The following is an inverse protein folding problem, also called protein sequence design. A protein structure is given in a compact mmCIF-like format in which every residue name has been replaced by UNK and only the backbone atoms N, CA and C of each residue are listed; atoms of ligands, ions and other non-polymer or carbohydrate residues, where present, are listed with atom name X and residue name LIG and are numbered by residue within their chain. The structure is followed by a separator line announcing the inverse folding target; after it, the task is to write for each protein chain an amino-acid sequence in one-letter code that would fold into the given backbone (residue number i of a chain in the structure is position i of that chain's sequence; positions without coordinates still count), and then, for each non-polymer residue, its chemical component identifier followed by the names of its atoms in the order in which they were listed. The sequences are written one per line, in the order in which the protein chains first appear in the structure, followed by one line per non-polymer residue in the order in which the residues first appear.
data_IF_142590212699
#
_entry.id   IF_142590212699
#
_cell.length_a   1.000
_cell.length_b   1.000
_cell.length_c   1.000
_cell.angle_alpha   90.00
_cell.angle_beta   90.00
_cell.angle_gamma   90.00
#
_symmetry.space_group_name_H-M   'P 1'
#
loop_
_entity.id
_entity.type
_entity.pdbx_description
1 polymer ?
#
# COMPACT_ATOMS: atom_id res chain seq x y z
N UNK A 1 4.63 -7.95 -4.69
CA UNK A 1 5.20 -6.35 -4.65
C UNK A 1 4.11 -6.03 -3.81
N UNK A 2 3.20 -6.18 -4.03
CA UNK A 2 1.76 -5.45 -3.40
C UNK A 2 1.75 -6.78 -1.50
N UNK A 3 2.28 -7.25 -1.66
CA UNK A 3 1.83 -8.16 -0.29
C UNK A 3 2.85 -7.09 0.84
N UNK A 4 3.74 -6.58 0.59
CA UNK A 4 4.87 -5.99 0.85
C UNK A 4 4.30 -4.51 1.95
N UNK A 5 2.97 -4.28 1.37
CA UNK A 5 2.47 -3.48 2.15
C UNK A 5 1.14 -4.01 3.39
N UNK A 6 1.14 -5.09 3.28
CA UNK A 6 0.79 -6.08 4.69
C UNK A 6 1.50 -6.10 5.40
N UNK A 7 2.85 -5.23 5.57
CA UNK A 7 3.75 -5.97 6.32
C UNK A 7 3.54 -5.26 7.92
N UNK A 8 2.89 -3.97 8.14
CA UNK A 8 2.68 -3.23 9.12
C UNK A 8 1.67 -4.24 9.99
N UNK A 9 0.47 -4.79 9.24
CA UNK A 9 -0.02 -5.48 10.08
C UNK A 9 0.76 -7.01 10.42
N UNK A 10 1.83 -7.33 9.46
CA UNK A 10 2.38 -8.73 9.96
C UNK A 10 3.24 -8.23 11.10
N UNK A 11 3.62 -7.21 10.93
CA UNK A 11 4.70 -6.69 12.41
C UNK A 11 3.43 -6.96 13.91
N UNK A 12 2.10 -5.93 13.68
CA UNK A 12 1.28 -5.75 14.62
C UNK A 12 1.15 -7.41 15.50
N UNK A 13 0.60 -8.56 14.61
CA UNK A 13 0.35 -9.91 14.74
C UNK A 13 1.75 -10.54 15.34
N UNK A 14 2.96 -9.94 14.79
CA UNK A 14 4.12 -10.28 15.41
C UNK A 14 4.23 -10.07 16.80
N UNK A 15 4.28 -8.50 17.11
CA UNK A 15 3.97 -7.89 18.55
C UNK A 15 3.37 -8.67 19.66
N UNK A 16 2.20 -9.01 18.82
CA UNK A 16 1.15 -9.90 19.63
C UNK A 16 1.33 -11.09 19.79
N UNK A 17 2.14 -11.76 19.40
CA UNK A 17 2.63 -13.32 19.48
C UNK A 17 1.71 -14.42 18.83
N UNK A 18 1.09 -13.64 17.96
CA UNK A 18 -0.25 -14.64 16.96
C UNK A 18 0.67 -15.25 15.49
N UNK A 19 2.11 -14.20 15.55
CA UNK A 19 2.77 -14.60 14.64
C UNK A 19 4.00 -15.09 15.03
N UNK A 20 5.07 -16.01 14.58
CA UNK A 20 6.26 -16.08 14.77
C UNK A 20 6.88 -15.94 13.56
N UNK A 21 8.58 -16.30 14.38
CA UNK A 21 9.12 -15.83 12.76
C UNK A 21 9.33 -16.76 11.89
N UNK A 22 9.38 -18.10 12.14
CA UNK A 22 8.72 -19.21 11.66
C UNK A 22 7.85 -19.25 10.48
N UNK A 23 6.67 -18.33 10.84
CA UNK A 23 5.26 -18.42 10.06
C UNK A 23 6.12 -17.15 9.17
N UNK A 24 6.80 -16.13 8.82
CA UNK A 24 7.66 -15.51 8.77
C UNK A 24 8.36 -15.61 7.18
N UNK A 25 8.97 -17.40 7.39
CA UNK A 25 9.54 -18.01 6.15
C UNK A 25 8.90 -18.68 5.62
N UNK A 26 8.02 -18.66 5.90
CA UNK A 26 6.43 -19.20 4.40
C UNK A 26 6.95 -18.06 3.40
N UNK A 27 6.78 -16.40 3.75
CA UNK A 27 7.35 -15.51 2.51
C UNK A 27 7.91 -15.81 1.28
N UNK A 28 9.64 -16.34 2.04
CA UNK A 28 10.13 -16.58 0.95
C UNK A 28 10.30 -17.27 0.32
N UNK A 29 9.49 -18.87 0.97
CA UNK A 29 9.31 -19.64 0.63
C UNK A 29 8.64 -20.00 -0.73
N UNK A 30 6.99 -19.01 -0.37
CA UNK A 30 6.12 -19.46 -1.16
C UNK A 30 6.48 -18.22 -2.62
N UNK A 31 7.54 -17.48 -2.23
CA UNK A 31 8.19 -16.89 -3.48
C UNK A 31 9.13 -17.31 -4.23
N UNK A 32 10.04 -18.32 -3.36
CA UNK A 32 10.61 -19.23 -4.27
C UNK A 32 9.64 -20.24 -5.02
N UNK A 33 8.82 -20.99 -4.52
CA UNK A 33 7.86 -21.65 -5.34
C UNK A 33 7.30 -21.20 -6.76
N UNK A 34 7.11 -20.06 -6.53
CA UNK A 34 6.65 -19.40 -7.44
C UNK A 34 7.65 -18.82 -8.81
N UNK A 35 8.85 -18.65 -8.37
CA UNK A 35 9.76 -18.46 -9.39
C UNK A 35 10.54 -19.55 -10.16
N UNK A 36 10.54 -20.77 -9.14
CA UNK A 36 11.01 -22.30 -9.18
C UNK A 36 10.73 -22.68 -11.10
N UNK A 37 9.45 -22.88 -11.44
CA UNK A 37 8.91 -23.31 -12.38
C UNK A 37 9.62 -22.20 -13.51
N UNK A 38 9.87 -21.14 -13.45
CA UNK A 38 10.89 -20.39 -14.42
C UNK A 38 12.41 -20.60 -14.59
N UNK A 39 12.53 -20.70 -13.37
CA UNK A 39 14.35 -21.52 -13.00
C UNK A 39 14.40 -22.45 -13.72
N UNK A 40 13.48 -24.05 -13.59
CA UNK A 40 13.52 -25.53 -14.20
C UNK A 40 13.42 -24.92 -15.81
N UNK A 41 13.02 -23.81 -15.87
CA UNK A 41 13.35 -23.77 -17.88
C UNK A 41 13.87 -22.93 -18.13
N UNK A 42 14.96 -23.02 -17.11
CA UNK A 42 16.69 -22.32 -17.71
C UNK A 42 16.41 -20.80 -17.75
N UNK A 43 15.40 -20.03 -16.72
CA UNK A 43 15.87 -18.37 -16.48
C UNK A 43 17.23 -18.28 -15.49
N UNK A 44 17.85 -17.81 -15.76
CA UNK A 44 18.66 -17.52 -15.03
C UNK A 44 18.31 -16.91 -13.21
N UNK A 45 18.82 -17.13 -12.74
CA UNK A 45 17.86 -17.35 -10.83
C UNK A 45 18.42 -15.67 -10.54
N UNK A 46 19.16 -14.96 -10.66
CA UNK A 46 19.57 -13.72 -10.27
C UNK A 46 18.69 -12.65 -10.76
N UNK A 47 18.18 -12.74 -11.77
CA UNK A 47 17.41 -11.91 -12.79
C UNK A 47 16.14 -12.22 -12.73
N UNK A 48 15.64 -13.47 -12.34
CA UNK A 48 14.27 -13.70 -11.57
C UNK A 48 13.89 -13.10 -10.44
N UNK A 49 15.19 -12.94 -9.83
CA UNK A 49 15.23 -12.29 -8.07
C UNK A 49 15.21 -10.84 -8.55
N UNK A 50 15.87 -10.45 -9.44
CA UNK A 50 15.91 -8.62 -9.22
C UNK A 50 15.09 -8.19 -10.45
N UNK A 51 13.68 -8.93 -11.04
CA UNK A 51 13.27 -8.44 -11.68
C UNK A 51 12.19 -7.41 -11.43
N UNK A 52 11.57 -7.35 -10.03
CA UNK A 52 11.51 -5.86 -9.69
C UNK A 52 12.37 -4.68 -10.55
N UNK A 53 13.37 -5.01 -9.71
CA UNK A 53 14.64 -3.91 -9.44
C UNK A 53 14.50 -3.73 -10.98
N UNK A 54 14.95 -4.26 -11.96
CA UNK A 54 14.81 -3.95 -13.27
C UNK A 54 13.47 -3.20 -13.66
N UNK A 55 12.06 -3.54 -13.46
CA UNK A 55 11.20 -3.03 -13.61
C UNK A 55 11.04 -1.67 -13.22
N UNK A 56 11.32 -0.99 -12.18
CA UNK A 56 11.59 0.09 -11.32
C UNK A 56 12.57 1.07 -12.25
N UNK A 57 13.64 0.55 -13.16
CA UNK A 57 14.76 1.42 -13.99
C UNK A 57 13.34 1.90 -15.21
N UNK A 58 12.98 0.87 -15.88
CA UNK A 58 12.09 1.11 -17.12
C UNK A 58 11.92 2.42 -17.09
N UNK A 59 10.84 2.85 -15.66
CA UNK A 59 9.98 3.81 -15.99
C UNK A 59 10.62 5.17 -15.20
N UNK A 60 10.75 6.55 -16.40
CA UNK A 60 11.76 7.83 -15.39
C UNK A 60 10.27 8.83 -15.06
N UNK A 61 9.27 8.14 -14.02
CA UNK A 61 8.48 9.33 -14.15
C UNK A 61 7.82 8.81 -12.11
N UNK A 62 7.33 9.84 -11.44
CA UNK A 62 7.44 9.89 -10.28
C UNK A 62 6.50 9.16 -10.15
N UNK A 63 5.14 8.81 -11.09
CA UNK A 63 3.84 8.37 -10.42
C UNK A 63 3.31 7.69 -12.32
N UNK A 64 2.84 5.98 -12.26
CA UNK A 64 2.44 5.92 -13.70
C UNK A 64 0.66 5.68 -13.23
N UNK A 65 -0.23 6.91 -13.56
CA UNK A 65 -1.07 6.69 -13.38
C UNK A 65 -1.58 6.75 -11.86
N UNK A 66 -1.01 6.26 -10.60
CA UNK A 66 -1.18 5.89 -9.69
C UNK A 66 -1.83 7.63 -8.81
N UNK A 67 -3.07 7.15 -7.72
CA UNK A 67 -4.00 8.22 -7.16
C UNK A 67 -2.69 8.61 -5.64
N UNK A 68 -1.76 9.40 -6.24
CA UNK A 68 -0.69 9.43 -5.06
C UNK A 68 -0.01 10.54 -4.94
N UNK A 69 0.33 11.27 -3.77
CA UNK A 69 1.04 12.80 -3.38
C UNK A 69 1.59 13.03 -5.08
N UNK A 70 2.73 12.56 -5.52
CA UNK A 70 3.13 12.74 -6.73
C UNK A 70 2.63 13.64 -7.90
N UNK A 71 0.97 13.17 -7.91
CA UNK A 71 0.04 14.12 -9.09
C UNK A 71 -0.37 15.49 -8.53
N UNK A 72 0.49 15.77 -7.53
CA UNK A 72 0.06 17.18 -6.68
C UNK A 72 1.77 18.15 -7.37
N UNK A 73 2.87 17.39 -7.61
CA UNK A 73 4.14 17.75 -7.82
C UNK A 73 4.49 17.19 -9.48
N UNK A 74 3.76 17.58 -10.90
CA UNK A 74 3.78 17.03 -12.05
C UNK A 74 5.13 17.43 -12.46
N UNK A 75 6.07 18.88 -12.22
CA UNK A 75 6.57 19.01 -12.76
C UNK A 75 7.58 18.84 -11.71
N UNK A 76 8.04 18.30 -10.53
CA UNK A 76 9.20 17.53 -9.66
C UNK A 76 10.21 17.36 -9.88
N UNK A 77 11.53 17.33 -9.86
CA UNK A 77 12.49 16.79 -10.02
C UNK A 77 12.88 15.27 -9.77
N UNK A 78 12.75 14.08 -10.98
CA UNK A 78 12.83 13.38 -10.34
C UNK A 78 13.71 12.56 -9.43
N UNK A 79 15.04 12.71 -9.63
CA UNK A 79 15.98 12.12 -9.26
C UNK A 79 15.92 12.27 -7.80
N UNK A 80 15.17 13.86 -7.60
CA UNK A 80 15.35 14.23 -6.08
C UNK A 80 13.97 13.83 -5.34
N UNK A 81 12.96 13.78 -5.80
CA UNK A 81 11.74 13.16 -5.07
C UNK A 81 11.38 11.77 -5.23
N UNK A 82 12.41 10.97 -6.64
CA UNK A 82 12.28 9.66 -6.01
C UNK A 82 12.98 9.09 -4.56
N UNK A 83 14.14 9.98 -4.41
CA UNK A 83 15.26 9.62 -3.50
C UNK A 83 14.18 10.37 -2.06
N UNK A 84 13.85 11.06 -2.30
CA UNK A 84 13.05 12.02 -1.12
C UNK A 84 11.53 10.93 -0.49
N UNK A 85 10.91 10.44 -1.78
CA UNK A 85 9.61 9.70 -1.14
C UNK A 85 10.13 8.24 -1.18
N UNK A 86 10.93 7.49 -0.77
CA UNK A 86 11.52 6.93 -0.81
C UNK A 86 11.82 6.73 0.69
N UNK A 87 12.49 7.67 1.06
CA UNK A 87 13.24 8.16 2.46
C UNK A 87 11.52 8.43 3.11
N UNK A 88 10.64 9.42 2.64
CA UNK A 88 9.10 9.82 3.30
C UNK A 88 8.37 8.35 3.45
N UNK A 89 8.50 7.50 2.60
CA UNK A 89 7.97 6.29 3.29
C UNK A 89 8.43 5.48 4.18
N UNK A 90 9.62 5.27 4.26
CA UNK A 90 10.21 4.58 5.26
C UNK A 90 10.35 4.98 6.10
N UNK A 91 10.27 6.50 6.59
CA UNK A 91 10.10 7.20 7.97
C UNK A 91 8.67 7.04 8.05
N UNK A 92 7.49 7.02 7.15
CA UNK A 92 6.35 6.93 7.67
C UNK A 92 5.98 5.50 8.27
N UNK A 93 6.74 4.42 7.60
CA UNK A 93 6.55 2.97 8.09
C UNK A 93 6.86 2.90 9.45
N UNK A 94 8.36 3.66 9.76
CA UNK A 94 8.99 3.79 10.95
C UNK A 94 8.10 3.91 12.28
N UNK A 95 7.60 5.35 11.86
CA UNK A 95 6.80 5.81 12.70
C UNK A 95 5.75 4.89 13.13
N UNK A 96 5.02 4.57 11.86
CA UNK A 96 3.72 3.98 11.59
C UNK A 96 4.23 2.36 12.67
N UNK A 97 5.37 2.19 12.62
CA UNK A 97 5.46 0.70 13.43
C UNK A 97 5.93 1.10 14.90
N UNK A 98 6.45 2.09 15.38
CA UNK A 98 6.75 2.56 16.95
C UNK A 98 4.96 3.07 17.13
N UNK A 99 4.22 3.54 16.40
CA UNK A 99 2.86 3.94 16.98
C UNK A 99 2.07 2.34 17.48
N UNK A 100 1.76 1.77 16.10
CA UNK A 100 2.23 0.13 16.48
C UNK A 100 2.24 -0.79 17.88
N UNK A 101 3.30 -0.63 18.04
CA UNK A 101 4.52 -0.85 19.50
C UNK A 101 4.06 -0.57 20.55
N UNK A 102 3.82 1.46 20.67
CA UNK A 102 3.56 1.37 21.46
C UNK A 102 1.61 1.41 22.10
N UNK A 103 0.91 1.44 21.24
CA UNK A 103 -0.44 1.86 21.45
C UNK A 103 -0.81 0.25 21.00
N UNK A 104 -1.34 -0.03 20.29
CA UNK A 104 -2.02 -1.06 19.46
C UNK A 104 -1.43 -2.43 19.93
N UNK A 105 -0.27 -2.63 20.53
CA UNK A 105 0.32 -3.71 21.24
C UNK A 105 -0.52 -4.07 22.81
N UNK A 106 -0.72 -2.86 23.00
CA UNK A 106 -1.30 -2.96 24.49
C UNK A 106 -2.95 -3.74 24.66
N UNK A 107 -3.35 -3.27 23.05
CA UNK A 107 -4.97 -3.83 23.23
C UNK A 107 -5.05 -4.96 22.85
N UNK A 108 -6.19 -5.87 22.88
CA UNK A 108 -6.50 -6.93 22.27
C UNK A 108 -7.08 -7.01 20.84
N UNK A 109 -6.36 -7.74 20.36
CA UNK A 109 -6.54 -7.95 18.71
C UNK A 109 -8.40 -8.33 18.46
N UNK A 110 -8.66 -7.28 17.58
CA UNK A 110 -9.84 -6.94 17.17
C UNK A 110 -9.78 -6.57 15.77
N UNK A 111 -10.96 -7.87 15.17
CA UNK A 111 -11.01 -7.61 13.23
C UNK A 111 -10.86 -6.02 13.13
N UNK A 112 -11.65 -5.56 13.45
CA UNK A 112 -11.41 -3.87 13.36
C UNK A 112 -10.47 -3.43 13.44
N UNK A 113 -9.19 -3.47 14.58
CA UNK A 113 -7.98 -3.39 14.26
C UNK A 113 -7.05 -3.55 13.49
N UNK A 114 -7.22 -4.83 12.85
CA UNK A 114 -6.67 -5.47 12.38
C UNK A 114 -6.98 -4.77 10.75
N UNK A 115 -8.33 -5.04 10.24
CA UNK A 115 -8.71 -4.43 9.06
C UNK A 115 -8.19 -2.86 8.71
N UNK A 116 -8.64 -1.67 10.23
CA UNK A 116 -8.12 -0.50 9.94
C UNK A 116 -6.46 -0.64 9.79
N UNK A 117 -5.74 -1.07 10.32
CA UNK A 117 -4.21 -0.99 10.53
C UNK A 117 -3.97 -1.67 8.75
N UNK A 118 -4.92 -2.72 8.51
CA UNK A 118 -4.47 -2.79 6.61
C UNK A 118 -4.90 -2.20 5.76
N UNK A 119 -6.18 -1.50 5.81
CA UNK A 119 -6.63 -0.61 4.89
C UNK A 119 -5.72 0.71 5.18
N UNK A 120 -5.35 0.89 6.24
CA UNK A 120 -3.96 2.36 6.42
C UNK A 120 -3.23 1.95 5.50
N UNK A 121 -2.23 0.73 5.90
CA UNK A 121 -0.70 1.22 5.64
C UNK A 121 -1.38 0.48 3.98
N UNK A 122 -2.27 -0.38 3.03
CA UNK A 122 -2.64 -0.19 2.15
C UNK A 122 -2.54 1.03 1.05
N UNK A 123 -3.47 2.23 1.51
CA UNK A 123 -3.29 3.28 1.16
C UNK A 123 -2.47 3.91 1.53
N UNK A 124 -1.88 4.18 2.87
CA UNK A 124 -0.41 5.18 3.47
C UNK A 124 0.84 4.42 1.95
N UNK A 125 1.23 3.53 2.10
CA UNK A 125 2.84 2.86 1.21
C UNK A 125 2.23 3.32 -0.52
N UNK A 126 1.54 2.97 -1.09
CA UNK A 126 1.39 3.14 -2.19
C UNK A 126 1.33 4.91 -2.87
N UNK A 127 0.57 5.50 -1.73
CA UNK A 127 0.38 7.08 -1.51
C UNK A 127 1.51 7.82 -1.43
N UNK A 128 2.32 7.73 -0.58
CA UNK A 128 3.65 8.07 -0.20
C UNK A 128 4.88 7.44 -1.59
N UNK A 129 4.68 6.05 -1.49
CA UNK A 129 5.92 5.63 -2.64
C UNK A 129 5.67 6.19 -3.88
N UNK A 130 7.33 6.36 -4.56
CA UNK A 130 7.25 7.05 -6.01
C UNK A 130 6.90 5.75 -6.82
N UNK A 131 6.76 6.01 -8.18
CA UNK A 131 6.93 5.23 -9.08
C UNK A 131 5.71 3.79 -8.66
N UNK A 132 4.75 4.24 -8.55
CA UNK A 132 3.14 3.48 -8.30
C UNK A 132 2.54 3.71 -9.89
N UNK A 133 2.28 2.47 -10.16
CA UNK A 133 0.66 2.10 -10.74
C UNK A 133 -0.29 2.24 -10.47
N UNK A 134 -1.03 2.67 -11.38
CA UNK A 134 -2.77 2.45 -10.65
C UNK A 134 -2.98 1.31 -10.17
N UNK A 135 -2.96 0.06 -10.36
CA UNK A 135 -2.78 -0.94 -9.88
C UNK A 135 -2.58 -1.25 -8.36
N UNK A 136 -1.83 -0.60 -7.89
CA UNK A 136 -1.21 -1.18 -6.46
C UNK A 136 -2.47 -0.24 -5.63
N UNK A 137 -3.58 0.29 -5.42
CA UNK A 137 -4.69 0.19 -4.79
C UNK A 137 -5.70 -0.97 -5.12
N UNK A 138 -5.40 -1.60 -5.24
CA UNK A 138 -6.37 -2.77 -5.89
C UNK A 138 -6.52 -3.75 -4.57
N UNK A 139 -5.51 -3.94 -3.83
CA UNK A 139 -5.63 -4.32 -2.22
C UNK A 139 -6.83 -3.60 -1.09
N UNK A 140 -6.41 -1.98 -1.68
CA UNK A 140 -7.35 -1.42 -0.75
C UNK A 140 -8.46 -1.34 -0.89
N UNK A 141 -8.58 -1.37 -2.18
CA UNK A 141 -10.66 -1.57 -2.58
C UNK A 141 -11.47 -2.49 -2.27
N UNK A 142 -10.73 -4.22 -2.18
CA UNK A 142 -10.94 -5.28 -1.37
C UNK A 142 -11.25 -5.10 -0.33
N UNK A 143 -10.20 -4.59 0.42
CA UNK A 143 -9.78 -5.00 1.88
C UNK A 143 -10.72 -3.45 2.43
N UNK A 144 -11.59 -2.14 1.58
CA UNK A 144 -12.45 -1.29 1.83
C UNK A 144 -13.32 -1.82 2.10
N UNK A 145 -14.18 -2.45 0.92
CA UNK A 145 -15.41 -3.26 0.96
C UNK A 145 -15.55 -3.95 2.21
N UNK A 146 -14.59 -5.07 2.92
CA UNK A 146 -14.59 -5.77 3.66
C UNK A 146 -14.80 -4.78 5.41
N UNK A 147 -13.86 -3.69 5.16
CA UNK A 147 -13.92 -2.80 5.90
C UNK A 147 -15.26 -1.85 6.66
N UNK A 148 -15.89 -1.58 5.68
CA UNK A 148 -17.26 -0.89 5.76
C UNK A 148 -18.21 -1.99 6.31
N UNK A 149 -17.88 -3.26 6.57
CA UNK A 149 -19.13 -4.02 7.72
C UNK A 149 -19.06 -3.60 8.73
N UNK A 150 -17.68 -3.42 8.97
CA UNK A 150 -17.42 -2.79 10.42
C UNK A 150 -17.47 -1.53 10.90
N UNK A 151 -18.07 -0.68 9.70
CA UNK A 151 -18.04 0.71 9.84
C UNK A 151 -19.08 1.14 8.83
N UNK A 152 -19.93 0.93 8.92
CA UNK A 152 -21.06 1.02 8.08
C UNK A 152 -21.51 2.51 8.06
N UNK A 153 -21.36 3.04 8.84
CA UNK A 153 -20.94 4.66 8.79
C UNK A 153 -19.88 5.65 8.45
N UNK A 154 -19.06 5.14 7.72
CA UNK A 154 -17.83 5.26 7.47
C UNK A 154 -17.92 4.70 5.41
N UNK A 155 -19.04 4.50 5.22
CA UNK A 155 -19.09 3.84 3.41
C UNK A 155 -18.26 4.46 2.80
N UNK A 156 -18.31 5.99 2.68
CA UNK A 156 -17.94 6.74 1.85
C UNK A 156 -15.97 6.71 1.84
N UNK A 157 -15.87 6.27 2.39
CA UNK A 157 -14.35 6.15 2.59
C UNK A 157 -14.03 4.75 1.26
N UNK A 158 -14.80 3.74 1.58
CA UNK A 158 -14.64 2.58 0.70
C UNK A 158 -14.77 3.07 -1.18
N UNK A 159 -16.20 4.26 -0.73
CA UNK A 159 -16.28 5.01 -2.05
C UNK A 159 -15.30 5.67 -2.72
N UNK A 160 -14.77 6.70 -1.80
CA UNK A 160 -13.59 7.44 -2.32
C UNK A 160 -12.19 6.64 -2.39
N UNK A 161 -11.65 5.67 -2.29
CA UNK A 161 -10.74 4.84 -2.56
C UNK A 161 -11.09 4.17 -3.93
N UNK A 162 -12.09 3.30 -4.20
CA UNK A 162 -12.85 2.90 -5.26
C UNK A 162 -12.89 3.86 -6.46
N UNK A 163 -13.03 5.04 -6.05
CA UNK A 163 -13.80 6.08 -7.42
C UNK A 163 -12.20 6.36 -7.58
N UNK A 164 -11.12 6.49 -6.76
CA UNK A 164 -9.69 7.41 -6.64
C UNK A 164 -8.85 6.12 -7.71
N UNK A 165 -9.17 4.76 -7.08
CA UNK A 165 -8.71 3.85 -7.79
C UNK A 165 -8.98 3.67 -9.45
N UNK A 166 -10.22 3.53 -9.71
CA UNK A 166 -11.02 3.56 -11.11
C UNK A 166 -10.69 4.63 -11.87
N UNK A 167 -10.82 5.69 -11.11
CA UNK A 167 -10.15 7.15 -12.58
C UNK A 167 -8.85 7.24 -12.34
N UNK A 168 -8.10 6.40 -11.64
CA UNK A 168 -6.35 5.57 -12.12
C UNK A 168 -6.66 5.10 -13.17
N UNK A 169 -7.10 3.90 -13.40
CA UNK A 169 -7.80 3.12 -14.63
C UNK A 169 -7.54 4.18 -15.88
N UNK A 170 -8.55 4.59 -15.60
CA UNK A 170 -9.44 5.37 -17.11
C UNK A 170 -8.55 5.87 -18.37
N UNK A 171 -7.13 6.01 -17.78
CA UNK A 171 -6.21 6.96 -18.84
C UNK A 171 -5.79 5.47 -19.67
N UNK A 172 -5.66 4.14 -19.07
CA UNK A 172 -5.25 2.89 -19.57
C UNK A 172 -6.19 2.04 -20.82
N UNK A 173 -7.76 1.97 -19.71
CA UNK A 173 -8.68 1.99 -20.34
C UNK A 173 -9.33 2.25 -21.56
N UNK A 174 -9.17 3.47 -21.38
CA UNK A 174 -9.91 4.38 -22.60
C UNK A 174 -8.88 4.97 -23.60
N UNK A 175 -7.66 4.89 -23.03
CA UNK A 175 -6.79 6.26 -23.72
C UNK A 175 -7.37 7.24 -24.35
N UNK A 176 -7.32 7.56 -23.09
CA UNK A 176 -7.94 9.39 -22.51
C UNK A 176 -7.87 9.77 -21.09
N UNK A 177 -7.30 10.79 -21.23
CA UNK A 177 -7.07 11.70 -20.03
C UNK A 177 -8.77 12.15 -19.37
N UNK A 178 -9.58 11.52 -19.19
CA UNK A 178 -10.97 12.20 -18.49
C UNK A 178 -10.84 12.92 -17.48
N UNK A 179 -10.38 12.32 -16.60
CA UNK A 179 -10.45 13.27 -15.06
C UNK A 179 -8.59 13.50 -14.85
N UNK A 180 -8.56 14.99 -14.36
CA UNK A 180 -7.29 15.43 -14.20
C UNK A 180 -6.78 14.62 -12.15
N UNK A 181 -6.02 13.88 -12.48
CA UNK A 181 -4.96 12.90 -11.75
C UNK A 181 -4.93 13.22 -10.22
N UNK A 182 -5.08 14.63 -9.89
CA UNK A 182 -5.05 14.95 -9.15
C UNK A 182 -6.14 14.93 -8.18
N UNK A 183 -7.33 14.97 -8.75
CA UNK A 183 -8.61 14.85 -8.15
C UNK A 183 -8.60 13.34 -7.11
N UNK A 184 -8.32 12.19 -7.52
CA UNK A 184 -8.33 10.83 -7.33
C UNK A 184 -7.41 11.31 -6.22
N UNK A 185 -6.49 11.78 -6.23
CA UNK A 185 -5.14 11.78 -5.55
C UNK A 185 -5.78 12.36 -4.19
N UNK A 186 -6.70 13.30 -4.08
CA UNK A 186 -7.38 13.87 -3.09
C UNK A 186 -8.63 13.09 -2.56
N UNK A 187 -8.99 12.31 -3.23
CA UNK A 187 -10.02 11.06 -3.28
C UNK A 187 -9.16 9.87 -2.14
N UNK A 188 -7.82 9.96 -2.25
CA UNK A 188 -7.49 8.72 -1.64
C UNK A 188 -6.69 9.44 -0.25
N UNK A 189 -6.19 11.01 -0.24
CA UNK A 189 -5.84 11.12 0.94
C UNK A 189 -6.63 11.66 2.07
N UNK A 190 -8.15 12.33 1.52
CA UNK A 190 -9.23 12.39 2.49
C UNK A 190 -9.62 10.72 3.01
N UNK A 191 -9.25 9.37 2.37
CA UNK A 191 -9.42 8.59 2.46
C UNK A 191 -7.94 7.75 3.36
N UNK A 192 -6.90 8.28 3.30
CA UNK A 192 -5.90 7.93 3.98
C UNK A 192 -6.00 8.79 5.71
N UNK A 193 -6.36 10.30 5.29
CA UNK A 193 -7.06 10.99 6.75
C UNK A 193 -7.93 10.50 7.37
N UNK A 194 -8.71 10.09 6.99
CA UNK A 194 -10.06 9.22 7.43
C UNK A 194 -9.70 7.75 8.40
N UNK A 195 -9.30 6.73 7.26
CA UNK A 195 -8.58 5.45 7.89
C UNK A 195 -7.77 5.19 9.44
N UNK A 196 -6.90 7.10 9.09
CA UNK A 196 -5.58 6.99 10.37
C UNK A 196 -6.33 7.38 11.50
N UNK A 197 -7.13 8.36 11.32
CA UNK A 197 -8.03 8.79 12.23
C UNK A 197 -9.10 7.89 13.14
N UNK A 198 -9.46 7.09 12.65
CA UNK A 198 -10.44 6.18 12.79
C UNK A 198 -9.27 4.96 13.68
N UNK A 199 -8.12 4.78 12.97
CA UNK A 199 -7.22 4.02 13.67
C UNK A 199 -6.88 4.27 15.06
N UNK A 200 -6.61 6.05 14.89
CA UNK A 200 -6.60 6.71 16.43
C UNK A 200 -7.15 5.99 17.52
N UNK A 201 -8.35 6.27 17.20
CA UNK A 201 -9.63 5.98 17.68
C UNK A 201 -9.91 4.85 18.86
N UNK A 202 -9.37 3.96 17.57
CA UNK A 202 -9.67 2.50 17.80
C UNK A 202 -8.36 2.21 19.12
N UNK A 203 -7.86 2.36 18.73
CA UNK A 203 -6.23 2.33 20.02
C UNK A 203 -6.56 3.46 21.42
N UNK A 204 -7.30 4.45 21.08
CA UNK A 204 -7.37 4.68 22.33
C UNK A 204 -8.65 4.25 23.08
N UNK A 205 -9.51 4.14 22.61
CA UNK A 205 -10.98 3.89 23.58
C UNK A 205 -10.40 2.33 23.94
#
# INVERSE_FOLDING_TARGET
LQAVFFVPVLFLLYVKGDLNLADGMMLPFVWFLSVFPNWLLGRDFLNLTLIYGHQVLNYPFLTLNAANIYQFLPQAPYEIFVKAGIVLTVLSCVIFGIFLFEKASKKSISDKLILTVALFSLIMIPFLLPKMHERYFFAADLVSIVWVFYFPRKFYVSIFIITASFCSYVPFLFNADLVPMFIPAILMLCALAETGFILHRIVRE
#
